data_IF_375674722026
#
_entry.id   IF_375674722026
#
_cell.length_a   1.000
_cell.length_b   1.000
_cell.length_c   1.000
_cell.angle_alpha   90.00
_cell.angle_beta   90.00
_cell.angle_gamma   90.00
#
_symmetry.space_group_name_H-M   'P 1'
#
loop_
_entity.id
_entity.type
_entity.pdbx_description
1 polymer ?
#
# COMPACT_ATOMS: atom_id res chain seq x y z
N UNK A 1 6.16 -9.28 -15.21
CA UNK A 1 6.56 -8.73 -14.61
C UNK A 1 5.50 -7.95 -13.62
N UNK A 2 6.03 -8.09 -12.58
CA UNK A 2 5.19 -7.43 -11.34
C UNK A 2 4.79 -5.68 -11.80
N UNK A 3 4.16 -5.05 -11.29
CA UNK A 3 4.57 -3.63 -11.38
C UNK A 3 3.87 -3.09 -10.27
N UNK A 4 4.44 -2.01 -9.69
CA UNK A 4 3.25 -0.78 -8.55
C UNK A 4 3.01 0.22 -8.88
N UNK A 5 1.58 0.41 -9.31
CA UNK A 5 1.03 1.61 -9.63
C UNK A 5 -0.05 2.06 -8.63
N UNK A 6 -0.22 3.60 -8.73
CA UNK A 6 -0.90 4.23 -7.32
C UNK A 6 -2.15 4.96 -8.26
N UNK A 7 -3.22 5.13 -7.53
CA UNK A 7 -4.34 5.48 -8.12
C UNK A 7 -3.44 7.11 -7.90
N UNK A 8 -4.27 8.35 -8.30
CA UNK A 8 -3.96 9.63 -8.35
C UNK A 8 -4.23 10.43 -6.68
N UNK A 9 -5.40 9.47 -6.44
CA UNK A 9 -5.55 10.04 -4.95
C UNK A 9 -4.37 9.46 -4.20
N UNK A 10 -3.91 7.94 -4.10
CA UNK A 10 -2.56 7.63 -3.23
C UNK A 10 -1.75 8.20 -3.49
N UNK A 11 -1.18 8.65 -4.88
CA UNK A 11 -0.11 8.95 -5.08
C UNK A 11 0.04 10.62 -4.01
N UNK A 12 -0.93 11.39 -4.24
CA UNK A 12 -0.74 12.58 -3.63
C UNK A 12 -0.64 11.96 -1.87
N UNK A 13 -0.75 11.10 -1.66
CA UNK A 13 -1.14 11.21 0.07
C UNK A 13 0.46 10.43 0.60
N UNK A 14 0.76 9.58 -0.41
CA UNK A 14 2.52 9.59 -0.45
C UNK A 14 3.26 10.28 -0.62
N UNK A 15 2.87 11.63 -1.67
CA UNK A 15 4.11 12.62 -0.83
C UNK A 15 3.79 13.03 -0.10
N UNK A 16 2.42 13.49 0.63
CA UNK A 16 2.47 13.84 2.06
C UNK A 16 3.28 13.18 3.18
N UNK A 17 3.60 11.84 3.40
CA UNK A 17 4.31 11.15 3.74
C UNK A 17 5.17 11.75 4.30
N UNK A 18 6.16 11.54 5.43
CA UNK A 18 7.62 11.63 5.91
C UNK A 18 8.57 10.63 5.23
N UNK A 19 9.63 11.62 4.81
CA UNK A 19 10.83 10.70 4.02
C UNK A 19 11.50 9.30 3.88
N UNK A 20 11.15 8.93 5.64
CA UNK A 20 11.77 7.07 5.99
C UNK A 20 10.44 6.87 5.39
N UNK A 21 9.38 7.20 5.61
CA UNK A 21 8.03 6.19 5.07
C UNK A 21 8.08 6.79 3.65
N UNK A 22 8.38 7.33 3.01
CA UNK A 22 8.13 7.07 1.30
C UNK A 22 9.36 6.33 0.40
N UNK A 23 10.50 6.64 1.78
CA UNK A 23 11.83 5.50 1.21
C UNK A 23 11.78 4.10 1.53
N UNK A 24 10.92 3.81 2.20
CA UNK A 24 10.33 2.46 2.89
C UNK A 24 9.57 2.09 1.78
N UNK A 25 8.76 2.31 1.39
CA UNK A 25 7.88 2.47 0.14
C UNK A 25 8.68 2.39 -1.02
N UNK A 26 9.07 2.82 -1.24
CA UNK A 26 9.82 2.61 -3.07
C UNK A 26 10.84 1.66 -2.71
N UNK A 27 11.52 0.74 -1.20
CA UNK A 27 12.31 -0.43 -0.97
C UNK A 27 10.89 -1.39 -1.80
N UNK A 28 10.24 -1.36 -0.74
CA UNK A 28 9.22 -2.28 -0.85
C UNK A 28 8.49 -2.32 -2.64
N UNK A 29 8.71 -1.36 -3.37
CA UNK A 29 8.19 -1.47 -4.68
C UNK A 29 9.25 -2.05 -5.46
N UNK A 30 10.99 -2.08 -4.87
CA UNK A 30 11.25 -2.43 -6.14
C UNK A 30 11.64 -4.24 -6.01
N UNK A 31 11.08 -4.81 -4.40
CA UNK A 31 11.35 -5.67 -4.19
C UNK A 31 9.93 -6.62 -5.20
N UNK A 32 9.03 -5.75 -4.85
CA UNK A 32 8.06 -6.31 -5.51
C UNK A 32 8.06 -6.60 -7.23
N UNK A 33 8.48 -5.35 -7.46
CA UNK A 33 9.23 -5.40 -9.34
C UNK A 33 10.31 -6.63 -8.83
N UNK A 34 11.14 -6.69 -8.73
CA UNK A 34 11.91 -7.78 -8.93
C UNK A 34 11.91 -8.72 -8.62
N UNK A 35 11.18 -9.42 -7.41
CA UNK A 35 10.96 -11.01 -6.98
C UNK A 35 9.56 -11.40 -6.99
N UNK A 36 8.65 -9.91 -7.63
CA UNK A 36 6.99 -10.61 -7.11
C UNK A 36 6.53 -10.24 -5.90
N UNK A 37 5.31 -10.29 -5.65
CA UNK A 37 4.22 -10.13 -4.86
C UNK A 37 3.82 -11.26 -3.89
N UNK A 38 4.50 -12.28 -4.21
CA UNK A 38 4.42 -14.00 -3.24
C UNK A 38 5.33 -14.01 -2.27
N UNK A 39 6.64 -13.27 -2.86
CA UNK A 39 7.93 -13.07 -1.73
C UNK A 39 7.87 -11.65 -1.22
N UNK A 40 7.16 -10.60 -0.81
CA UNK A 40 7.51 -9.89 -0.37
C UNK A 40 6.05 -10.33 1.03
N UNK A 41 6.13 -10.61 1.89
CA UNK A 41 5.91 -11.16 2.93
C UNK A 41 5.62 -10.10 3.91
N UNK A 42 5.20 -10.89 5.42
CA UNK A 42 4.95 -10.09 6.96
C UNK A 42 6.77 -9.95 7.23
N UNK A 43 7.09 -8.84 7.90
CA UNK A 43 5.96 -7.44 8.32
C UNK A 43 5.87 -6.29 6.87
N UNK A 44 6.73 -6.76 5.76
CA UNK A 44 5.80 -5.78 4.78
C UNK A 44 4.61 -5.66 4.33
N UNK A 45 4.13 -6.73 4.03
CA UNK A 45 3.07 -6.93 3.83
C UNK A 45 1.80 -7.74 4.45
N UNK A 46 0.68 -7.48 4.35
CA UNK A 46 0.02 -8.35 5.12
C UNK A 46 -1.26 -8.28 4.89
N UNK A 47 -2.76 -9.64 4.57
CA UNK A 47 -3.61 -9.56 4.32
C UNK A 47 -4.10 -8.95 5.20
N UNK A 48 -5.33 -7.58 4.66
CA UNK A 48 -6.19 -6.66 5.75
C UNK A 48 -7.52 -7.30 5.68
N UNK A 49 -8.63 -7.38 4.35
CA UNK A 49 -10.03 -7.48 4.31
C UNK A 49 -10.09 -7.89 2.69
N UNK A 50 -10.51 -8.87 2.01
CA UNK A 50 -10.51 -9.01 0.94
C UNK A 50 -11.41 -8.16 0.31
N UNK A 51 -10.70 -7.33 -0.98
CA UNK A 51 -9.82 -8.02 -1.58
C UNK A 51 -8.45 -7.10 -1.32
N UNK A 52 -8.65 -6.47 -0.41
CA UNK A 52 -7.50 -5.35 0.37
C UNK A 52 -5.97 -5.93 1.13
N UNK A 53 -4.81 -5.49 0.67
CA UNK A 53 -3.37 -5.36 1.24
C UNK A 53 -3.45 -4.50 1.84
N UNK A 54 -2.44 -4.67 2.96
CA UNK A 54 -1.33 -3.44 3.46
C UNK A 54 0.28 -3.30 2.90
N UNK A 55 0.60 -2.34 3.28
CA UNK A 55 2.02 -2.40 2.97
C UNK A 55 2.10 -1.97 4.31
N UNK A 56 3.30 -1.76 4.92
CA UNK A 56 3.47 -1.29 6.37
C UNK A 56 4.80 -0.17 5.86
N UNK A 57 4.36 0.86 6.03
CA UNK A 57 6.04 1.61 5.74
C UNK A 57 6.57 2.91 7.05
N UNK A 58 7.75 1.97 7.40
CA UNK A 58 8.36 2.37 8.90
C UNK A 58 9.13 3.34 8.23
N UNK A 59 9.35 4.36 9.21
CA UNK A 59 10.29 6.02 9.03
C UNK A 59 10.56 6.44 10.65
N UNK A 60 11.22 7.23 10.80
CA UNK A 60 11.71 7.74 12.17
C UNK A 60 10.36 8.55 12.60
N UNK A 61 9.86 8.77 11.79
CA UNK A 61 8.07 9.52 12.62
C UNK A 61 7.07 8.95 13.15
N UNK A 62 7.43 7.50 12.49
CA UNK A 62 6.23 6.27 12.83
C UNK A 62 6.17 5.29 11.66
N UNK A 63 4.88 4.96 11.72
CA UNK A 63 4.27 4.11 11.01
C UNK A 63 2.81 4.13 9.71
N UNK A 64 3.47 4.05 8.70
CA UNK A 64 2.21 4.90 7.62
C UNK A 64 1.91 3.56 6.66
N UNK A 65 0.66 3.27 6.26
CA UNK A 65 0.25 2.23 5.83
C UNK A 65 0.00 2.45 4.11
N UNK A 66 0.02 1.64 2.90
CA UNK A 66 -0.76 1.77 2.06
C UNK A 66 -1.43 0.54 1.39
N UNK A 67 -2.58 0.92 1.38
CA UNK A 67 -3.62 -0.39 1.03
C UNK A 67 -3.53 -0.22 -0.34
N UNK A 68 -3.03 -1.74 -1.04
CA UNK A 68 -3.46 -2.14 -2.44
C UNK A 68 -4.11 -3.42 -2.70
N UNK A 69 -4.63 -3.35 -3.93
CA UNK A 69 -5.27 -4.74 -4.22
C UNK A 69 -4.37 -5.07 -5.61
N UNK A 70 -4.78 -6.49 -6.14
CA UNK A 70 -3.74 -6.56 -7.18
C UNK A 70 -4.85 -7.16 -8.36
N UNK A 71 -4.12 -6.68 -9.44
CA UNK A 71 -5.18 -6.58 -10.67
C UNK A 71 -4.39 -7.46 -11.86
N UNK A 72 -5.06 -8.36 -12.65
CA UNK A 72 -4.29 -8.99 -13.44
C UNK A 72 -3.26 -8.06 -14.77
N UNK A 73 -2.45 -8.27 -15.36
CA UNK A 73 -1.67 -8.97 -15.22
C UNK A 73 -0.70 -9.37 -13.97
N UNK A 74 0.07 -9.13 -13.95
CA UNK A 74 0.57 -8.77 -12.79
C UNK A 74 0.45 -7.28 -12.23
N UNK A 75 -0.39 -6.80 -11.67
CA UNK A 75 -0.45 -5.48 -11.16
C UNK A 75 -0.81 -5.10 -9.53
N UNK A 76 -0.21 -4.38 -9.10
CA UNK A 76 -0.29 -3.68 -7.24
C UNK A 76 -0.59 -2.75 -7.98
N UNK A 77 -2.17 -2.30 -7.37
CA UNK A 77 -2.41 -0.84 -7.37
C UNK A 77 -2.94 -0.58 -6.20
N UNK A 78 -1.59 0.63 -5.74
CA UNK A 78 -2.25 1.29 -4.12
C UNK A 78 -3.08 2.04 -4.46
N UNK A 79 -4.20 2.18 -3.21
CA UNK A 79 -5.54 3.23 -3.50
C UNK A 79 -5.35 3.77 -2.40
N UNK A 80 -5.34 3.89 -1.35
CA UNK A 80 -5.14 4.91 -0.32
C UNK A 80 -3.70 4.67 0.59
N UNK A 81 -3.06 5.76 1.01
CA UNK A 81 -2.40 6.19 1.81
C UNK A 81 -2.38 6.85 3.19
N UNK A 82 -2.31 6.21 4.35
CA UNK A 82 -2.67 7.41 5.33
C UNK A 82 -1.25 6.78 6.50
N UNK A 83 -1.38 7.37 7.79
CA UNK A 83 -0.72 7.44 8.41
C UNK A 83 -1.33 6.92 9.45
N UNK A 84 -0.96 5.25 10.33
CA UNK A 84 -1.46 4.73 11.44
C UNK A 84 -1.28 5.38 12.68
N UNK A 85 -2.23 5.49 13.48
CA UNK A 85 -2.03 6.12 14.56
C UNK A 85 -2.74 5.26 15.17
N UNK A 86 -3.62 4.02 15.61
CA UNK A 86 -3.98 3.21 16.15
C UNK A 86 -3.39 1.53 15.75
N UNK A 87 -3.52 1.09 16.39
CA UNK A 87 -3.11 -0.79 16.08
C UNK A 87 -3.60 -1.42 15.15
N UNK A 88 -5.48 -1.32 15.15
CA UNK A 88 -6.16 -1.75 13.73
C UNK A 88 -6.23 -0.91 12.96
N UNK A 89 -6.29 -1.39 11.60
CA UNK A 89 -6.94 -0.20 10.18
C UNK A 89 -8.10 0.08 10.14
N UNK A 90 -8.29 1.66 10.91
CA UNK A 90 -9.67 2.10 11.14
C UNK A 90 -10.37 1.85 10.16
N UNK A 91 -12.06 1.00 9.75
CA UNK A 91 -12.77 0.97 8.96
C UNK A 91 -13.20 2.32 8.04
N UNK A 92 -12.98 3.36 8.58
CA UNK A 92 -12.63 4.12 7.63
C UNK A 92 -11.69 4.68 6.29
N UNK A 93 -10.73 4.25 6.69
CA UNK A 93 -9.42 3.70 5.63
C UNK A 93 -10.22 2.89 4.96
N UNK A 94 -10.47 1.80 5.36
CA UNK A 94 -10.84 0.30 4.80
C UNK A 94 -12.09 0.81 3.64
N UNK A 95 -13.15 1.42 3.84
CA UNK A 95 -14.23 1.99 3.36
C UNK A 95 -13.47 2.58 2.16
N UNK A 96 -12.71 3.79 2.22
CA UNK A 96 -11.96 4.60 1.27
C UNK A 96 -11.41 3.66 0.22
N UNK A 97 -10.79 3.07 0.94
CA UNK A 97 -9.67 1.65 -0.08
C UNK A 97 -10.70 0.88 -0.87
N UNK A 98 -11.89 0.52 -0.12
CA UNK A 98 -13.04 -0.34 -1.49
C UNK A 98 -13.64 0.30 -2.69
N UNK A 99 -13.58 1.76 -2.02
CA UNK A 99 -14.15 2.45 -2.97
C UNK A 99 -13.36 2.72 -4.24
N UNK A 100 -11.73 3.15 -3.90
CA UNK A 100 -11.21 3.21 -4.69
C UNK A 100 -10.77 2.37 -5.74
N UNK A 101 -10.89 1.40 -4.97
CA UNK A 101 -10.77 -0.43 -5.81
C UNK A 101 -11.29 -0.55 -6.98
N UNK A 102 -12.84 0.13 -6.31
CA UNK A 102 -13.94 -0.94 -7.14
C UNK A 102 -13.80 0.20 -8.90
N UNK A 103 -12.95 1.28 -8.78
CA UNK A 103 -12.90 1.76 -9.93
C UNK A 103 -11.43 1.59 -10.81
N UNK A 104 -10.61 0.63 -10.01
CA UNK A 104 -9.51 0.30 -10.78
C UNK A 104 -9.78 -0.91 -11.99
N UNK A 105 -9.67 -0.84 -12.83
CA UNK A 105 -9.56 -1.83 -13.96
C UNK A 105 -8.69 -2.90 -14.27
#
# INVERSE_FOLDING_TARGET
>A
MWTVQLTAAAAEELRDLAEGQRAHFMRIRALIQSQGIERVRFPHVEHLDSPLWEMRLKGASGIAHALYVTRRPQRVVVVRVFVKKTQKTPRREIDIALRRAEEVT
#
